data_IF_115485364588
#
_entry.id   IF_115485364588
#
_cell.length_a   1.000
_cell.length_b   1.000
_cell.length_c   1.000
_cell.angle_alpha   90.00
_cell.angle_beta   90.00
_cell.angle_gamma   90.00
#
_symmetry.space_group_name_H-M   'P 1'
#
loop_
_entity.id
_entity.type
_entity.pdbx_description
1 polymer ?
#
# COMPACT_ATOMS: atom_id res chain seq x y z
N UNK A 1 25.46 -55.61 -7.98
CA UNK A 1 23.91 -55.72 -8.17
C UNK A 1 22.94 -55.30 -6.77
N UNK A 2 23.02 -54.20 -6.15
CA UNK A 2 21.87 -53.40 -6.45
C UNK A 2 21.67 -52.60 -5.55
N UNK A 3 21.65 -51.52 -5.53
CA UNK A 3 20.96 -50.73 -4.39
C UNK A 3 19.43 -50.41 -4.13
N UNK A 4 19.19 -50.22 -2.88
CA UNK A 4 18.45 -49.11 -2.32
C UNK A 4 18.24 -48.31 -1.39
N UNK A 5 18.31 -47.41 -1.38
CA UNK A 5 18.70 -45.78 -0.42
C UNK A 5 17.37 -45.42 -0.24
N UNK A 6 16.53 -45.89 1.05
CA UNK A 6 15.64 -45.56 1.41
C UNK A 6 15.34 -43.90 1.65
N UNK A 7 15.27 -43.18 0.88
CA UNK A 7 14.90 -41.71 1.82
C UNK A 7 13.73 -41.69 2.42
N UNK A 8 13.63 -40.80 3.42
CA UNK A 8 13.06 -40.33 4.16
C UNK A 8 12.66 -39.03 3.75
N UNK A 9 11.32 -38.94 3.09
CA UNK A 9 10.53 -37.87 2.46
C UNK A 9 10.29 -37.00 4.12
N UNK A 10 10.74 -35.61 4.67
CA UNK A 10 10.00 -35.03 5.74
C UNK A 10 9.15 -34.20 4.52
N UNK A 11 7.93 -34.35 4.72
CA UNK A 11 7.14 -33.50 4.06
C UNK A 11 7.05 -32.60 5.18
N UNK A 12 7.76 -31.43 4.76
CA UNK A 12 7.06 -29.78 5.45
C UNK A 12 5.84 -30.01 5.07
N UNK A 13 4.61 -30.08 5.77
CA UNK A 13 3.65 -29.01 5.36
C UNK A 13 3.78 -27.97 5.66
N UNK A 14 4.04 -26.98 4.78
CA UNK A 14 4.01 -25.73 4.94
C UNK A 14 2.54 -25.26 5.70
N UNK A 15 2.70 -25.22 6.60
CA UNK A 15 0.80 -24.53 7.38
C UNK A 15 0.83 -23.32 6.84
N UNK A 16 0.43 -23.64 5.20
CA UNK A 16 -0.22 -22.25 4.73
C UNK A 16 -1.45 -22.56 3.79
N UNK A 17 -2.72 -22.15 4.98
CA UNK A 17 -3.86 -22.66 4.36
C UNK A 17 -4.72 -23.96 4.69
N UNK A 18 -5.45 -24.09 6.17
CA UNK A 18 -6.88 -24.05 5.83
C UNK A 18 -7.60 -23.69 6.44
N UNK A 19 -7.83 -22.38 6.77
CA UNK A 19 -8.80 -21.49 7.46
C UNK A 19 -10.44 -21.52 6.22
N UNK A 20 -10.79 -22.78 5.89
CA UNK A 20 -12.33 -23.23 4.63
C UNK A 20 -12.77 -23.00 5.96
N UNK A 21 -13.22 -22.41 6.33
CA UNK A 21 -14.32 -21.65 7.12
C UNK A 21 -15.29 -20.56 6.47
N UNK A 22 -15.78 -21.17 5.50
CA UNK A 22 -16.70 -20.82 4.70
C UNK A 22 -16.41 -19.23 4.33
N UNK A 23 -15.56 -18.81 4.19
CA UNK A 23 -15.30 -17.49 3.49
C UNK A 23 -16.28 -17.34 2.06
N UNK A 24 -17.28 -16.66 1.98
CA UNK A 24 -17.94 -15.74 1.28
C UNK A 24 -17.06 -14.65 0.34
N UNK A 25 -16.42 -13.85 0.48
CA UNK A 25 -15.46 -13.32 -0.19
C UNK A 25 -13.77 -13.48 0.51
N UNK A 26 -12.85 -13.64 -0.57
CA UNK A 26 -11.48 -13.81 0.15
C UNK A 26 -11.39 -11.92 -0.42
N UNK A 27 -9.82 -11.67 0.56
CA UNK A 27 -9.24 -10.49 -0.13
C UNK A 27 -7.90 -10.91 -0.79
N UNK A 28 -7.32 -10.64 -2.11
CA UNK A 28 -6.09 -11.44 -2.40
C UNK A 28 -5.06 -10.27 -2.24
N UNK A 29 -5.14 -9.23 -2.36
CA UNK A 29 -4.11 -8.28 -2.54
C UNK A 29 -4.71 -6.79 -2.16
N UNK A 30 -4.01 -5.90 -0.35
CA UNK A 30 -2.64 -6.83 0.31
C UNK A 30 -3.23 -7.86 0.76
N UNK A 31 -1.95 -9.17 0.85
CA UNK A 31 -2.68 -10.16 1.87
C UNK A 31 -1.65 -10.37 2.92
N UNK A 32 -0.38 -9.62 2.62
CA UNK A 32 0.75 -9.58 3.92
C UNK A 32 1.78 -9.31 3.78
N UNK A 33 2.57 -8.63 4.04
CA UNK A 33 3.79 -8.43 4.20
C UNK A 33 4.06 -7.19 2.73
N UNK A 34 3.26 -6.76 1.75
CA UNK A 34 3.85 -5.74 0.98
C UNK A 34 4.14 -4.42 1.77
N UNK A 35 4.63 -3.70 0.92
CA UNK A 35 5.06 -2.28 1.61
C UNK A 35 4.05 -1.26 0.31
N UNK A 36 3.85 -0.62 1.15
CA UNK A 36 2.92 0.72 0.09
C UNK A 36 3.32 2.08 0.65
N UNK A 37 3.69 3.00 -0.46
CA UNK A 37 4.44 3.99 -0.27
C UNK A 37 2.91 5.08 0.02
N UNK A 38 3.39 5.85 1.08
CA UNK A 38 2.62 7.12 1.08
C UNK A 38 2.30 7.70 -0.24
N UNK A 39 0.67 7.92 -0.22
CA UNK A 39 0.24 8.50 -1.60
C UNK A 39 0.55 7.71 -3.31
N UNK A 40 1.08 6.67 -2.85
CA UNK A 40 0.91 5.77 -3.73
C UNK A 40 -0.23 5.31 -4.01
N UNK A 41 -0.62 4.98 -5.33
CA UNK A 41 -2.07 4.29 -5.76
C UNK A 41 -1.63 2.47 -5.87
N UNK A 42 -2.53 2.45 -5.10
CA UNK A 42 -2.25 0.31 -4.63
C UNK A 42 -3.64 0.07 -5.35
N UNK A 43 -4.03 -1.15 -6.06
CA UNK A 43 -4.98 -1.75 -6.41
C UNK A 43 -5.67 -2.70 -5.33
N UNK A 44 -6.11 -2.59 -4.62
CA UNK A 44 -7.24 -3.64 -3.63
C UNK A 44 -8.10 -4.49 -4.40
N UNK A 45 -7.56 -6.25 -4.11
CA UNK A 45 -8.01 -7.21 -4.98
C UNK A 45 -8.66 -8.03 -3.76
N UNK A 46 -10.08 -8.93 -4.58
CA UNK A 46 -10.38 -9.71 -3.37
C UNK A 46 -11.65 -10.33 -4.63
N UNK A 47 -11.94 -11.03 -4.15
CA UNK A 47 -12.73 -12.88 -5.08
C UNK A 47 -13.96 -13.31 -4.26
N UNK A 48 -14.69 -13.24 -5.03
CA UNK A 48 -16.37 -13.69 -4.69
C UNK A 48 -15.70 -15.55 -4.54
N UNK A 49 -16.11 -16.25 -3.07
CA UNK A 49 -15.98 -17.50 -2.89
C UNK A 49 -17.46 -18.28 -3.03
N UNK A 50 -18.15 -17.82 -2.31
CA UNK A 50 -19.27 -18.18 -2.55
C UNK A 50 -20.33 -17.04 -2.96
N UNK A 51 -21.20 -17.48 -3.93
CA UNK A 51 -22.41 -16.90 -4.41
C UNK A 51 -23.51 -16.18 -3.79
N UNK A 52 -23.39 -14.74 -3.92
CA UNK A 52 -24.90 -14.42 -3.18
C UNK A 52 -25.38 -13.35 -3.88
N UNK A 53 -27.02 -12.61 -3.42
CA UNK A 53 -27.38 -11.36 -4.02
C UNK A 53 -26.93 -10.43 -3.64
N UNK A 54 -25.66 -9.93 -4.04
CA UNK A 54 -24.82 -9.25 -3.81
C UNK A 54 -25.51 -7.39 -3.79
N UNK A 55 -25.49 -6.63 -2.97
CA UNK A 55 -25.91 -5.17 -3.40
C UNK A 55 -24.52 -4.38 -3.56
N UNK A 56 -23.74 -4.17 -2.88
CA UNK A 56 -22.12 -3.18 -3.20
C UNK A 56 -20.97 -4.08 -2.60
N UNK A 57 -19.77 -3.65 -2.45
CA UNK A 57 -18.55 -3.75 -2.01
C UNK A 57 -18.43 -2.68 -1.04
N UNK A 58 -17.56 -2.51 0.53
CA UNK A 58 -17.35 -1.76 0.95
C UNK A 58 -16.26 -2.16 1.15
N UNK A 59 -14.99 -0.94 1.25
CA UNK A 59 -13.61 -1.23 1.38
C UNK A 59 -13.26 -0.30 2.66
N UNK A 60 -12.62 -1.12 3.75
CA UNK A 60 -12.23 -0.27 5.29
C UNK A 60 -10.47 -0.71 5.01
N UNK A 61 -10.01 0.09 5.89
CA UNK A 61 -8.20 0.24 6.56
C UNK A 61 -8.19 0.10 7.84
N UNK A 62 -7.34 -0.18 8.52
CA UNK A 62 -7.08 -0.04 9.94
C UNK A 62 -5.66 -0.41 10.48
N UNK A 63 -5.25 0.99 10.95
CA UNK A 63 -3.87 1.41 11.45
C UNK A 63 -3.66 0.33 12.80
N UNK A 64 -4.54 -0.89 13.57
CA UNK A 64 -4.57 -0.68 14.66
C UNK A 64 -4.66 -2.18 15.20
N UNK A 65 -5.91 -2.69 13.82
CA UNK A 65 -6.03 -4.37 14.65
C UNK A 65 -6.76 -4.76 13.18
N UNK A 66 -7.06 -6.31 12.92
CA UNK A 66 -7.22 -6.98 11.75
C UNK A 66 -9.24 -6.41 12.49
N UNK A 67 -9.39 -6.46 13.72
CA UNK A 67 -10.57 -6.32 13.84
C UNK A 67 -10.99 -4.59 13.81
N UNK A 68 -10.38 -3.73 13.68
CA UNK A 68 -10.46 -1.78 13.29
C UNK A 68 -10.02 -1.59 14.72
N UNK A 69 -10.44 -0.17 15.15
CA UNK A 69 -11.16 0.62 14.49
C UNK A 69 -11.29 1.06 12.67
N UNK A 70 -12.03 0.93 12.12
CA UNK A 70 -12.21 1.01 10.76
C UNK A 70 -12.24 2.93 9.86
N UNK A 71 -11.62 2.97 9.32
CA UNK A 71 -11.43 3.68 8.32
C UNK A 71 -12.08 3.41 7.21
N UNK A 72 -13.22 4.27 6.59
CA UNK A 72 -13.29 4.26 5.19
C UNK A 72 -12.09 4.04 4.01
N UNK A 73 -12.00 3.45 2.80
CA UNK A 73 -11.76 3.53 1.99
C UNK A 73 -12.64 3.93 0.35
N UNK A 74 -13.44 3.04 0.72
CA UNK A 74 -14.83 3.14 0.02
C UNK A 74 -15.95 2.74 0.33
N UNK A 75 -17.32 3.23 -0.15
CA UNK A 75 -18.32 2.50 0.20
C UNK A 75 -19.24 2.31 -0.99
N UNK A 76 -20.39 1.53 -0.98
CA UNK A 76 -21.55 1.19 -2.18
C UNK A 76 -20.40 1.53 -3.73
N UNK A 77 -19.77 0.41 -3.61
CA UNK A 77 -19.00 -0.16 -4.84
C UNK A 77 -19.39 -0.66 -5.54
N UNK A 78 -20.05 -0.77 -7.13
CA UNK A 78 -21.00 -1.64 -7.70
C UNK A 78 -20.35 -3.35 -7.43
N UNK A 79 -21.40 -4.22 -7.40
CA UNK A 79 -21.56 -5.55 -7.05
C UNK A 79 -20.75 -6.11 -8.10
N UNK A 80 -20.46 -5.51 -9.35
CA UNK A 80 -19.89 -6.26 -10.77
C UNK A 80 -20.30 -7.73 -10.54
N UNK A 81 -19.42 -8.76 -11.45
CA UNK A 81 -19.63 -10.23 -11.16
C UNK A 81 -20.30 -11.15 -9.70
N UNK A 82 -21.22 -11.51 -9.70
CA UNK A 82 -21.50 -12.27 -8.69
C UNK A 82 -21.20 -13.74 -8.70
N UNK A 83 -20.47 -14.32 -9.66
CA UNK A 83 -19.90 -15.22 -10.17
C UNK A 83 -18.69 -15.97 -9.26
N UNK A 84 -18.80 -17.13 -9.07
CA UNK A 84 -18.12 -17.49 -7.91
C UNK A 84 -16.21 -17.95 -8.59
N UNK A 85 -15.47 -17.22 -8.22
CA UNK A 85 -13.86 -16.97 -8.47
C UNK A 85 -14.07 -15.66 -9.46
N UNK A 86 -15.33 -14.70 -9.90
CA UNK A 86 -14.98 -13.64 -10.05
C UNK A 86 -13.87 -12.89 -9.44
N UNK A 87 -13.22 -11.68 -9.41
CA UNK A 87 -12.17 -10.89 -8.97
C UNK A 87 -12.51 -9.47 -9.07
N UNK A 88 -12.61 -8.40 -8.23
CA UNK A 88 -13.21 -7.45 -8.31
C UNK A 88 -12.18 -6.45 -8.32
N UNK A 89 -11.81 -5.31 -7.48
CA UNK A 89 -10.36 -4.54 -7.24
C UNK A 89 -11.33 -2.67 -7.20
N UNK A 90 -10.33 -2.11 -6.31
CA UNK A 90 -10.82 -0.78 -6.53
C UNK A 90 -8.78 -0.13 -5.99
N UNK A 91 -8.52 1.20 -6.76
CA UNK A 91 -7.37 1.71 -6.62
C UNK A 91 -7.50 2.84 -5.51
N UNK A 92 -6.76 2.25 -3.91
CA UNK A 92 -6.44 3.07 -3.40
C UNK A 92 -4.94 4.07 -3.11
N UNK A 93 -5.72 5.24 -3.08
CA UNK A 93 -4.34 5.92 -2.96
C UNK A 93 -4.32 5.66 -1.10
N UNK A 94 -3.01 5.74 -1.10
CA UNK A 94 -2.81 5.29 0.52
C UNK A 94 -2.23 6.43 0.82
N UNK A 95 -3.11 6.39 1.90
CA UNK A 95 -2.62 7.83 3.01
C UNK A 95 -1.38 8.32 3.20
N UNK A 96 -1.57 9.35 3.94
CA UNK A 96 0.11 9.69 4.66
C UNK A 96 0.04 9.45 6.23
N UNK A 97 -0.05 8.18 6.73
CA UNK A 97 0.02 8.00 7.91
C UNK A 97 1.10 6.26 7.83
N UNK A 98 2.12 6.65 7.82
CA UNK A 98 3.04 5.48 7.85
C UNK A 98 2.93 4.55 9.43
N UNK A 99 2.84 3.21 9.04
CA UNK A 99 2.51 1.93 10.16
C UNK A 99 2.43 0.53 9.26
N UNK A 100 3.34 0.25 10.53
CA UNK A 100 3.96 -1.16 10.64
C UNK A 100 2.65 -2.28 10.09
N UNK A 101 1.87 -2.27 10.55
CA UNK A 101 0.19 -2.84 10.96
C UNK A 101 -0.49 -2.52 10.48
N UNK A 102 -1.02 -2.81 8.98
CA UNK A 102 -1.91 -2.48 7.77
C UNK A 102 -3.08 -3.29 7.60
N UNK A 103 -4.01 -3.12 7.45
CA UNK A 103 -4.90 -4.58 7.58
C UNK A 103 -6.11 -3.67 6.66
N UNK A 104 -6.89 -4.37 5.87
CA UNK A 104 -8.02 -3.98 5.35
C UNK A 104 -8.93 -4.99 5.07
N UNK A 105 -10.20 -4.43 4.85
CA UNK A 105 -11.22 -5.48 4.94
C UNK A 105 -12.27 -5.08 3.88
N UNK A 106 -13.17 -6.17 3.01
CA UNK A 106 -13.58 -5.98 2.29
C UNK A 106 -14.81 -6.40 2.76
N UNK A 107 -16.04 -6.16 2.66
CA UNK A 107 -17.00 -6.43 3.06
C UNK A 107 -18.38 -6.68 1.68
N UNK A 108 -18.82 -7.75 1.34
CA UNK A 108 -20.11 -7.68 0.38
C UNK A 108 -21.14 -7.64 1.31
N UNK A 109 -21.66 -6.60 0.85
CA UNK A 109 -22.78 -6.35 1.67
C UNK A 109 -23.98 -6.93 0.77
N UNK A 110 -25.12 -7.51 1.32
CA UNK A 110 -26.37 -8.19 1.27
C UNK A 110 -27.37 -8.03 1.59
N UNK A 111 -28.68 -8.11 1.17
CA UNK A 111 -29.97 -8.07 2.16
C UNK A 111 -30.01 -8.94 2.72
N UNK A 112 -29.46 -9.80 3.45
CA UNK A 112 -29.70 -10.76 4.09
C UNK A 112 -28.70 -10.67 5.74
N UNK A 113 -27.49 -10.95 4.83
CA UNK A 113 -26.05 -11.07 5.92
C UNK A 113 -25.01 -10.39 5.51
N UNK A 114 -24.07 -9.48 5.72
CA UNK A 114 -23.03 -9.24 5.40
C UNK A 114 -21.71 -10.46 5.36
N UNK A 115 -21.07 -10.44 4.74
CA UNK A 115 -19.99 -10.99 4.78
C UNK A 115 -19.06 -10.28 4.35
N UNK A 116 -17.47 -10.67 5.29
CA UNK A 116 -16.40 -9.26 4.59
C UNK A 116 -15.21 -11.05 5.29
N UNK A 117 -14.06 -10.57 4.72
CA UNK A 117 -12.71 -10.98 4.61
C UNK A 117 -11.69 -9.64 5.22
N UNK A 118 -10.56 -9.99 5.44
CA UNK A 118 -9.45 -9.10 5.73
C UNK A 118 -8.30 -10.33 5.38
N UNK A 119 -7.55 -9.11 5.29
CA UNK A 119 -6.03 -9.90 4.65
C UNK A 119 -5.15 -10.78 5.37
N UNK A 120 -4.46 -11.69 5.20
CA UNK A 120 -4.65 -12.92 6.20
C UNK A 120 -3.46 -12.43 7.32
N UNK A 121 -2.37 -11.36 6.67
CA UNK A 121 -1.46 -10.92 7.40
C UNK A 121 -1.18 -9.53 7.12
N UNK A 122 -0.88 -8.29 8.20
CA UNK A 122 -0.76 -7.35 8.22
C UNK A 122 0.13 -6.68 7.01
N UNK A 123 0.28 -5.90 6.48
CA UNK A 123 0.86 -5.43 5.38
C UNK A 123 1.54 -3.87 6.14
N UNK A 124 2.86 -3.06 5.28
CA UNK A 124 2.65 -2.11 5.85
C UNK A 124 2.84 -0.64 5.29
N UNK A 125 2.60 0.62 5.38
CA UNK A 125 2.70 1.92 4.78
C UNK A 125 3.97 2.14 5.06
N UNK A 126 4.58 2.90 4.43
CA UNK A 126 6.20 3.45 4.48
C UNK A 126 6.10 4.78 3.65
N UNK A 127 6.73 5.97 4.88
CA UNK A 127 6.93 7.22 3.52
C UNK A 127 7.38 7.26 2.26
N UNK A 128 6.80 7.64 1.78
CA UNK A 128 7.35 8.28 0.30
C UNK A 128 9.12 8.72 0.96
N UNK A 129 9.89 7.88 -0.46
CA UNK A 129 10.88 8.43 -0.73
C UNK A 129 11.32 10.06 -0.38
N UNK A 130 11.87 10.81 0.47
CA UNK A 130 12.26 11.97 0.67
C UNK A 130 12.97 12.58 -0.72
N UNK A 131 12.42 13.34 -1.18
CA UNK A 131 12.73 13.89 -3.11
C UNK A 131 13.52 14.72 -2.45
N UNK A 132 15.14 14.40 -1.87
CA UNK A 132 16.13 14.89 -1.96
C UNK A 132 16.59 15.64 -3.11
N UNK A 133 16.39 17.12 -3.05
CA UNK A 133 16.66 18.12 -4.26
C UNK A 133 15.46 18.80 -4.94
N UNK A 134 14.13 18.22 -4.57
CA UNK A 134 12.93 19.36 -4.45
C UNK A 134 12.98 20.67 -3.96
N UNK A 135 12.85 21.39 -4.19
CA UNK A 135 13.01 22.68 -3.65
C UNK A 135 11.81 23.54 -3.55
N UNK A 136 10.97 23.20 -4.50
CA UNK A 136 9.70 23.68 -4.65
C UNK A 136 8.44 23.20 -4.43
N UNK A 137 8.36 21.70 -3.92
CA UNK A 137 7.68 20.75 -3.78
C UNK A 137 6.16 20.25 -4.71
N UNK A 138 7.49 20.12 -5.90
CA UNK A 138 6.12 19.85 -6.96
C UNK A 138 6.46 18.36 -7.81
N UNK A 139 7.27 17.23 -6.80
CA UNK A 139 7.78 16.22 -6.89
C UNK A 139 8.17 15.65 -8.14
N UNK A 140 9.22 16.70 -8.63
CA UNK A 140 10.64 16.65 -9.72
C UNK A 140 11.36 17.45 -9.50
N UNK A 141 12.81 16.59 -9.45
CA UNK A 141 13.82 17.62 -9.11
C UNK A 141 14.47 17.93 -10.82
N UNK A 142 14.28 19.19 -11.00
CA UNK A 142 14.54 19.78 -12.32
C UNK A 142 14.94 21.20 -12.26
N UNK A 143 15.08 22.02 -13.22
CA UNK A 143 15.37 23.22 -13.19
C UNK A 143 14.37 24.22 -12.28
N UNK A 144 13.47 23.74 -12.16
CA UNK A 144 12.87 24.78 -11.24
C UNK A 144 13.17 25.05 -9.98
N UNK A 145 13.79 24.06 -9.41
CA UNK A 145 14.19 23.46 -8.05
C UNK A 145 15.64 24.05 -8.13
N UNK A 146 17.04 24.09 -9.30
CA UNK A 146 17.41 24.50 -9.30
C UNK A 146 17.29 26.25 -8.99
N UNK A 147 16.54 26.92 -10.08
CA UNK A 147 16.32 28.52 -10.04
C UNK A 147 15.37 28.49 -8.59
N UNK A 148 14.91 27.88 -7.56
CA UNK A 148 14.36 28.13 -6.05
C UNK A 148 15.43 27.92 -5.81
N UNK A 149 16.74 27.33 -5.51
CA UNK A 149 18.01 27.38 -5.10
C UNK A 149 18.88 28.72 -5.09
N UNK A 150 18.65 29.06 -6.47
CA UNK A 150 19.55 29.82 -6.66
C UNK A 150 18.63 31.63 -6.18
N UNK A 151 17.13 31.81 -5.87
CA UNK A 151 16.59 32.66 -5.91
C UNK A 151 16.84 32.93 -4.79
N UNK A 152 16.52 31.64 -3.48
CA UNK A 152 16.66 32.11 -2.13
C UNK A 152 18.04 32.28 -1.62
N UNK A 153 19.29 32.22 -2.10
CA UNK A 153 20.98 32.15 -2.18
C UNK A 153 21.23 33.20 -0.67
N UNK A 154 21.57 32.36 -0.10
CA UNK A 154 22.23 32.86 1.42
C UNK A 154 21.33 33.13 1.89
N UNK A 155 19.80 32.66 1.83
CA UNK A 155 18.72 33.06 3.19
C UNK A 155 18.86 32.29 4.38
N UNK A 156 18.38 32.41 5.15
CA UNK A 156 18.34 31.67 6.52
C UNK A 156 17.23 31.07 6.92
N UNK A 157 16.46 29.88 7.17
CA UNK A 157 15.33 29.32 7.52
C UNK A 157 14.80 29.40 6.28
N UNK A 158 15.38 29.22 5.22
CA UNK A 158 14.45 28.81 3.91
C UNK A 158 13.99 27.47 3.76
N UNK A 159 12.93 27.29 2.69
CA UNK A 159 12.98 25.88 2.75
C UNK A 159 14.00 25.19 1.29
N UNK A 160 14.67 26.52 0.95
CA UNK A 160 15.67 25.93 -0.39
C UNK A 160 17.00 25.61 0.59
N UNK A 161 16.91 25.23 2.11
CA UNK A 161 17.90 24.94 2.52
C UNK A 161 17.65 23.31 2.92
N UNK A 162 18.33 22.50 1.63
CA UNK A 162 17.91 21.44 1.98
C UNK A 162 18.52 20.46 2.45
N UNK A 163 20.24 20.58 2.73
CA UNK A 163 20.72 19.78 3.84
C UNK A 163 20.49 20.41 5.40
N UNK A 164 19.68 21.26 5.56
CA UNK A 164 19.48 21.80 6.80
C UNK A 164 20.76 22.31 7.62
N UNK A 165 21.47 23.18 6.72
CA UNK A 165 22.64 23.51 7.81
C UNK A 165 22.80 24.99 8.07
N UNK A 166 21.51 25.42 7.60
CA UNK A 166 20.40 26.56 8.19
C UNK A 166 21.29 28.15 7.39
N UNK A 167 22.11 27.38 5.98
CA UNK A 167 21.61 28.76 4.52
C UNK A 167 22.17 28.07 3.72
N UNK A 168 21.02 28.78 2.67
CA UNK A 168 21.10 28.21 1.33
C UNK A 168 22.43 28.65 0.22
N UNK A 169 23.39 27.89 0.09
CA UNK A 169 24.59 27.68 -0.45
C UNK A 169 24.90 26.56 -1.79
N UNK A 170 25.89 26.58 -1.77
CA UNK A 170 26.64 25.78 -2.78
C UNK A 170 26.04 24.15 -2.93
N UNK A 171 26.07 23.28 -1.08
CA UNK A 171 25.43 22.31 -1.30
C UNK A 171 24.49 22.31 -1.13
N UNK A 172 23.55 22.96 -1.06
CA UNK A 172 21.92 22.73 -1.55
C UNK A 172 21.99 22.59 -3.06
N UNK A 173 22.45 23.11 -3.76
CA UNK A 173 22.31 23.49 -5.14
C UNK A 173 22.72 21.53 -5.83
N UNK A 174 24.12 21.55 -4.71
CA UNK A 174 24.50 20.05 -5.47
C UNK A 174 23.67 19.17 -4.93
N UNK A 175 22.34 19.28 -3.74
CA UNK A 175 21.36 17.84 -3.45
C UNK A 175 20.54 18.20 -4.95
N UNK A 176 20.12 19.28 -5.65
CA UNK A 176 19.53 19.32 -6.80
C UNK A 176 19.72 18.79 -7.92
N UNK A 177 21.40 18.69 -7.90
CA UNK A 177 22.00 18.55 -9.33
C UNK A 177 22.16 17.22 -9.12
N UNK A 178 22.82 16.50 -8.02
CA UNK A 178 22.99 15.14 -7.48
C UNK A 178 21.86 14.11 -7.66
N UNK A 179 20.50 14.72 -7.79
CA UNK A 179 18.97 14.01 -7.57
C UNK A 179 18.08 14.18 -8.82
N UNK A 180 19.03 14.80 -9.80
CA UNK A 180 17.80 14.96 -11.49
C UNK A 180 17.14 14.34 -11.35
N UNK A 181 16.17 14.46 -11.66
CA UNK A 181 14.81 13.46 -12.00
C UNK A 181 13.12 13.50 -11.10
N UNK A 182 12.58 12.38 -11.57
CA UNK A 182 11.39 12.31 -10.64
C UNK A 182 12.15 11.60 -8.97
N UNK A 183 10.89 12.42 -8.35
CA UNK A 183 11.07 11.62 -6.45
C UNK A 183 10.66 10.09 -7.18
N UNK A 184 11.12 9.03 -7.23
CA UNK A 184 11.03 7.74 -7.75
C UNK A 184 11.23 6.98 -5.96
#
# INVERSE_FOLDING_TARGET
>A
MSHSIIYYIALVLSLAGIHMASAHVRVLSPNGGEQFEVGSTQTLRWQVVIEHNQLNWDVHYSTVSATGPWNIVALDLPPGSTVVNSVHGYDWTVPNNANKTVWVRVIMDNPAADYNDTNDQPFSIIPAPTCNGDANGDANVNVSDLLSVIDQWGAVGSPADLNGDGVVNVSDLLMVVGNWGPCL
#
